data_IF_804406657156
#
_entry.id   IF_804406657156
#
_cell.length_a   1.000
_cell.length_b   1.000
_cell.length_c   1.000
_cell.angle_alpha   90.00
_cell.angle_beta   90.00
_cell.angle_gamma   90.00
#
_symmetry.space_group_name_H-M   'P 1'
#
loop_
_entity.id
_entity.type
_entity.pdbx_description
1 polymer ?
#
# COMPACT_ATOMS: atom_id res chain seq x y z
N UNK A 1 -85.56 44.98 -6.59
CA UNK A 1 -85.00 44.61 -5.29
C UNK A 1 -84.36 43.79 -6.05
N UNK A 2 -82.64 43.84 -6.22
CA UNK A 2 -81.63 42.73 -5.54
C UNK A 2 -80.46 42.23 -6.73
N UNK A 3 -79.87 43.34 -7.05
CA UNK A 3 -78.06 42.65 -7.58
C UNK A 3 -77.71 41.12 -7.83
N UNK A 4 -77.06 41.24 -9.10
CA UNK A 4 -75.74 40.33 -9.57
C UNK A 4 -75.13 39.50 -8.34
N UNK A 5 -74.95 38.47 -8.93
CA UNK A 5 -72.93 37.56 -9.13
C UNK A 5 -72.98 36.48 -9.65
N UNK A 6 -72.32 36.27 -10.40
CA UNK A 6 -71.13 35.10 -11.17
C UNK A 6 -70.18 35.00 -9.97
N UNK A 7 -69.96 33.49 -9.81
CA UNK A 7 -69.18 32.81 -8.77
C UNK A 7 -68.50 31.59 -9.73
N UNK A 8 -67.41 31.62 -9.77
CA UNK A 8 -66.24 30.78 -10.18
C UNK A 8 -65.68 30.56 -8.78
N UNK A 9 -65.03 29.07 -8.75
CA UNK A 9 -63.99 28.94 -8.06
C UNK A 9 -62.99 28.22 -8.02
N UNK A 10 -61.29 28.95 -8.32
CA UNK A 10 -59.95 28.58 -8.80
C UNK A 10 -59.80 27.15 -8.09
N UNK A 11 -59.13 26.75 -9.19
CA UNK A 11 -58.58 25.21 -8.93
C UNK A 11 -56.92 26.00 -8.46
N UNK A 12 -56.52 25.32 -7.18
CA UNK A 12 -55.23 25.91 -6.81
C UNK A 12 -54.28 24.81 -6.72
N UNK A 13 -53.34 25.04 -7.83
CA UNK A 13 -52.41 24.18 -8.26
C UNK A 13 -51.12 24.37 -6.97
N UNK A 14 -50.92 23.27 -6.44
CA UNK A 14 -49.77 23.30 -5.44
C UNK A 14 -48.36 22.57 -5.85
N UNK A 15 -47.63 23.75 -6.25
CA UNK A 15 -46.32 23.47 -6.59
C UNK A 15 -45.64 22.98 -5.95
N UNK A 16 -45.21 21.70 -5.68
CA UNK A 16 -44.27 20.99 -5.16
C UNK A 16 -42.57 21.55 -5.79
N UNK A 17 -42.16 22.49 -5.04
CA UNK A 17 -40.66 22.69 -5.14
C UNK A 17 -39.68 21.74 -5.07
N UNK A 18 -38.82 21.27 -6.34
CA UNK A 18 -38.25 19.81 -6.06
C UNK A 18 -36.69 20.83 -6.27
N UNK A 19 -36.42 21.23 -5.27
CA UNK A 19 -34.73 22.25 -5.01
C UNK A 19 -33.74 20.55 -5.90
N UNK A 20 -33.27 20.71 -6.89
CA UNK A 20 -32.44 19.65 -7.51
C UNK A 20 -31.32 20.14 -6.38
N UNK A 21 -30.40 19.15 -5.69
CA UNK A 21 -29.49 18.95 -4.83
C UNK A 21 -28.18 19.29 -5.79
N UNK A 22 -27.86 20.33 -5.55
CA UNK A 22 -26.80 20.73 -6.68
C UNK A 22 -25.34 19.98 -6.11
N UNK A 23 -25.01 19.34 -6.75
CA UNK A 23 -24.27 18.49 -6.20
C UNK A 23 -22.68 19.49 -6.65
N UNK A 24 -21.98 19.88 -5.29
CA UNK A 24 -20.73 20.35 -5.48
C UNK A 24 -19.73 20.14 -6.46
N UNK A 25 -20.15 20.69 -7.78
CA UNK A 25 -18.87 20.64 -9.23
C UNK A 25 -17.52 20.87 -8.01
N UNK A 26 -16.46 19.62 -7.96
CA UNK A 26 -15.16 20.06 -8.03
C UNK A 26 -14.76 20.82 -8.81
N UNK A 27 -13.80 21.79 -7.75
CA UNK A 27 -12.66 22.28 -8.92
C UNK A 27 -11.79 21.28 -9.91
N UNK A 28 -12.13 21.69 -10.69
CA UNK A 28 -11.28 20.99 -12.33
C UNK A 28 -9.62 21.23 -12.57
N UNK A 29 -9.09 20.72 -10.71
CA UNK A 29 -8.00 21.35 -11.27
C UNK A 29 -6.68 20.29 -10.70
N UNK A 30 -5.46 19.90 -10.75
CA UNK A 30 -4.23 19.23 -10.38
C UNK A 30 -4.03 19.36 -9.21
N UNK A 31 -4.00 18.01 -8.27
CA UNK A 31 -3.67 18.00 -7.57
C UNK A 31 -2.09 17.45 -7.27
N UNK A 32 -1.39 17.35 -6.15
CA UNK A 32 -0.08 16.76 -6.24
C UNK A 32 0.06 15.94 -4.63
N UNK A 33 0.03 14.95 -4.64
CA UNK A 33 0.00 14.21 -3.64
C UNK A 33 1.45 14.04 -3.54
N UNK A 34 2.26 13.94 -2.56
CA UNK A 34 3.45 13.37 -2.48
C UNK A 34 3.32 12.79 -0.96
N UNK A 35 4.36 11.26 -1.16
CA UNK A 35 4.09 10.22 0.18
C UNK A 35 5.64 10.16 0.61
N UNK A 36 5.47 9.95 1.64
CA UNK A 36 7.22 10.01 2.48
C UNK A 36 6.73 9.13 3.28
N UNK A 37 7.81 8.21 3.68
CA UNK A 37 8.46 7.74 4.71
C UNK A 37 9.23 8.25 6.08
N UNK A 38 9.06 8.28 7.20
CA UNK A 38 10.20 8.82 8.39
C UNK A 38 10.08 8.30 9.13
N UNK A 39 11.14 8.19 9.84
CA UNK A 39 11.58 7.49 11.23
C UNK A 39 11.42 8.48 11.92
N UNK A 40 10.71 7.82 13.15
CA UNK A 40 10.03 8.66 14.74
C UNK A 40 10.96 8.46 15.62
N UNK A 41 12.21 9.53 15.61
CA UNK A 41 13.42 9.29 16.16
C UNK A 41 13.26 9.83 17.72
N UNK A 42 12.17 9.36 18.44
CA UNK A 42 12.32 9.18 19.46
C UNK A 42 13.18 8.17 20.66
N UNK A 43 14.44 8.00 20.02
CA UNK A 43 15.07 6.91 20.35
C UNK A 43 16.71 6.50 19.67
N UNK A 44 17.87 6.00 20.61
CA UNK A 44 18.67 5.82 19.73
C UNK A 44 18.75 4.05 19.80
N UNK A 45 18.65 3.99 18.70
CA UNK A 45 18.73 2.02 18.28
C UNK A 45 19.86 1.66 17.81
N UNK A 46 21.32 0.77 18.01
CA UNK A 46 22.15 0.11 17.83
C UNK A 46 21.70 -1.06 17.28
N UNK A 47 21.82 -1.48 15.68
CA UNK A 47 21.40 -3.01 15.76
C UNK A 47 22.18 -3.04 14.41
N UNK A 48 22.88 -4.49 14.53
CA UNK A 48 23.74 -5.03 13.87
C UNK A 48 22.60 -5.72 12.05
N UNK A 49 21.08 -5.74 12.33
CA UNK A 49 20.76 -5.86 11.22
C UNK A 49 20.68 -5.31 10.19
N UNK A 50 20.35 -5.16 8.92
CA UNK A 50 20.27 -3.95 7.60
C UNK A 50 18.68 -3.60 7.82
N UNK A 51 18.99 -2.13 8.19
CA UNK A 51 17.76 -1.12 8.61
C UNK A 51 17.24 -1.41 6.96
N UNK A 52 16.11 -1.82 6.60
CA UNK A 52 15.43 -1.60 5.11
C UNK A 52 15.58 -0.43 4.51
N UNK A 53 16.11 0.14 4.03
CA UNK A 53 16.36 1.34 3.02
C UNK A 53 14.79 2.32 3.23
N UNK A 54 14.78 3.07 4.12
CA UNK A 54 13.67 4.62 3.74
C UNK A 54 13.02 4.45 2.02
N UNK A 55 11.73 4.77 2.56
CA UNK A 55 10.59 4.72 0.91
C UNK A 55 11.34 6.19 0.40
N UNK A 56 11.91 6.18 -1.08
CA UNK A 56 12.17 7.21 -1.47
C UNK A 56 10.94 8.23 -1.38
N UNK A 57 10.47 9.51 -1.51
CA UNK A 57 9.38 10.04 -1.47
C UNK A 57 9.41 9.85 -2.65
N UNK A 58 8.09 9.98 -2.84
CA UNK A 58 6.57 9.97 -3.72
C UNK A 58 6.01 10.80 -4.48
N UNK A 59 6.16 10.90 -5.41
CA UNK A 59 4.76 12.21 -6.06
C UNK A 59 4.12 12.00 -7.32
N UNK A 60 2.67 12.02 -7.09
CA UNK A 60 1.86 11.67 -7.72
C UNK A 60 0.96 13.05 -8.21
N UNK A 61 0.94 13.57 -9.37
CA UNK A 61 -0.29 14.36 -9.81
C UNK A 61 -1.45 13.34 -10.69
N UNK A 62 -2.57 14.22 -10.11
CA UNK A 62 -3.72 13.69 -10.16
C UNK A 62 -5.00 14.63 -10.07
N UNK A 63 -5.76 13.91 -11.41
CA UNK A 63 -7.08 15.65 -11.11
C UNK A 63 -7.91 15.42 -10.08
N UNK A 64 -8.52 15.87 -9.05
CA UNK A 64 -9.44 16.50 -8.78
C UNK A 64 -10.90 15.86 -8.68
N UNK A 65 -10.69 14.79 -7.79
CA UNK A 65 -11.96 13.50 -7.66
C UNK A 65 -11.09 12.14 -8.38
N UNK A 66 -10.70 12.41 -9.58
CA UNK A 66 -9.93 11.23 -10.14
C UNK A 66 -9.12 10.27 -9.29
N UNK A 67 -8.91 8.99 -9.20
CA UNK A 67 -7.99 7.91 -9.17
C UNK A 67 -6.40 7.88 -9.63
N UNK A 68 -5.65 7.72 -9.27
CA UNK A 68 -3.75 7.72 -10.30
C UNK A 68 -3.49 6.20 -9.14
N UNK A 69 -2.88 5.55 -10.13
CA UNK A 69 -2.01 4.40 -9.71
C UNK A 69 -0.57 4.50 -9.82
N UNK A 70 0.67 4.30 -8.97
CA UNK A 70 2.04 4.28 -9.08
C UNK A 70 2.26 3.06 -8.40
N UNK A 71 2.91 2.10 -9.42
CA UNK A 71 3.18 1.08 -9.57
C UNK A 71 4.45 0.30 -9.71
N UNK A 72 5.67 0.29 -8.28
CA UNK A 72 7.10 -0.21 -8.77
C UNK A 72 7.48 -0.77 -8.37
N UNK A 73 8.23 -1.96 -8.96
CA UNK A 73 8.61 -3.24 -8.55
C UNK A 73 9.10 -4.04 -9.51
N UNK A 74 9.46 -5.36 -8.62
CA UNK A 74 10.51 -6.41 -9.83
C UNK A 74 9.77 -7.91 -9.14
N UNK A 75 9.56 -8.58 -10.71
CA UNK A 75 9.43 -9.95 -10.28
C UNK A 75 10.79 -10.74 -10.74
N UNK A 76 10.95 -11.21 -9.76
CA UNK A 76 12.46 -12.00 -9.63
C UNK A 76 11.82 -14.05 -9.74
N UNK A 77 12.36 -14.52 -10.67
CA UNK A 77 12.60 -16.14 -10.51
C UNK A 77 13.40 -16.57 -9.63
N UNK A 78 12.99 -16.89 -8.98
CA UNK A 78 14.08 -17.81 -7.46
C UNK A 78 14.13 -19.39 -7.91
N UNK A 79 15.27 -19.94 -8.45
CA UNK A 79 15.42 -21.30 -8.10
C UNK A 79 15.86 -22.02 -7.10
N UNK A 80 15.27 -23.09 -6.48
CA UNK A 80 15.73 -23.44 -5.27
C UNK A 80 15.95 -25.32 -5.85
N UNK A 81 16.55 -26.22 -5.01
CA UNK A 81 16.70 -27.26 -4.97
C UNK A 81 15.71 -27.73 -4.01
N UNK A 82 15.07 -28.69 -4.74
CA UNK A 82 13.61 -29.68 -4.39
C UNK A 82 13.89 -31.04 -3.88
N UNK A 83 14.69 -31.76 -4.24
CA UNK A 83 15.41 -32.87 -3.40
C UNK A 83 16.80 -33.31 -4.32
N UNK A 84 17.42 -34.45 -3.61
CA UNK A 84 18.86 -34.65 -3.41
C UNK A 84 18.33 -36.55 -3.47
N UNK A 85 18.55 -36.88 -4.75
CA UNK A 85 17.92 -38.21 -4.59
C UNK A 85 19.12 -39.01 -5.34
N UNK A 86 19.92 -40.05 -4.44
CA UNK A 86 20.27 -41.09 -5.45
C UNK A 86 19.89 -42.24 -5.86
N UNK A 87 19.96 -42.20 -7.03
CA UNK A 87 19.58 -43.25 -8.07
C UNK A 87 20.71 -43.79 -8.21
N UNK A 88 19.99 -45.52 -7.69
CA UNK A 88 20.81 -46.66 -7.52
C UNK A 88 20.62 -47.45 -8.79
N UNK A 89 21.23 -47.57 -9.12
CA UNK A 89 21.10 -48.81 -10.79
C UNK A 89 21.68 -50.41 -10.51
N UNK A 90 20.93 -51.12 -10.14
CA UNK A 90 21.85 -52.16 -10.00
C UNK A 90 21.16 -53.05 -11.17
N UNK A 91 22.59 -53.61 -12.11
CA UNK A 91 22.52 -54.65 -13.05
C UNK A 91 23.22 -55.82 -12.76
N UNK A 92 22.06 -56.74 -12.93
CA UNK A 92 22.32 -58.14 -12.64
C UNK A 92 22.85 -58.52 -13.92
N UNK A 93 23.84 -58.82 -14.66
CA UNK A 93 24.36 -60.02 -15.68
C UNK A 93 24.52 -61.23 -15.12
N UNK A 94 24.35 -62.36 -16.02
CA UNK A 94 24.89 -64.13 -15.81
C UNK A 94 26.36 -64.05 -15.05
N UNK A 95 26.74 -62.84 -14.96
CA UNK A 95 28.08 -63.19 -14.68
C UNK A 95 28.60 -62.31 -13.50
N UNK A 96 27.82 -61.32 -13.00
CA UNK A 96 28.74 -60.55 -11.91
C UNK A 96 27.47 -59.42 -11.61
N UNK A 97 27.38 -58.51 -10.32
CA UNK A 97 26.25 -57.72 -10.27
C UNK A 97 27.52 -56.60 -10.03
N UNK A 98 26.56 -55.37 -10.87
CA UNK A 98 27.61 -53.74 -10.96
C UNK A 98 26.48 -53.09 -10.54
N UNK A 99 26.52 -52.42 -9.32
CA UNK A 99 26.34 -51.09 -8.27
C UNK A 99 26.18 -50.02 -8.79
N UNK A 100 26.06 -48.95 -9.36
CA UNK A 100 25.86 -47.69 -9.37
C UNK A 100 25.10 -46.46 -8.91
N UNK A 101 25.88 -45.58 -7.86
CA UNK A 101 24.69 -44.28 -7.25
C UNK A 101 25.18 -43.29 -7.97
N UNK A 102 24.13 -42.71 -8.30
CA UNK A 102 24.52 -41.97 -8.96
C UNK A 102 23.24 -40.54 -8.42
N UNK A 103 23.74 -39.30 -7.75
CA UNK A 103 23.43 -38.20 -7.15
C UNK A 103 22.30 -37.69 -8.00
N UNK A 104 21.33 -37.44 -7.81
CA UNK A 104 20.42 -36.09 -8.67
C UNK A 104 19.71 -34.93 -7.62
N UNK A 105 19.95 -33.72 -8.72
CA UNK A 105 19.51 -32.84 -8.17
C UNK A 105 18.05 -32.03 -8.29
N UNK A 106 17.27 -32.21 -7.87
CA UNK A 106 15.58 -31.77 -8.67
C UNK A 106 15.79 -30.47 -8.64
N UNK A 107 15.39 -29.41 -9.46
CA UNK A 107 15.08 -27.73 -9.12
C UNK A 107 14.11 -27.37 -9.24
N UNK A 108 13.35 -26.73 -8.04
CA UNK A 108 11.58 -26.03 -8.40
C UNK A 108 12.07 -23.99 -9.08
N UNK A 109 11.19 -23.43 -9.55
CA UNK A 109 11.21 -22.41 -9.51
C UNK A 109 9.64 -21.76 -8.97
N UNK A 110 9.87 -20.29 -8.36
CA UNK A 110 8.99 -19.72 -7.92
C UNK A 110 9.27 -18.56 -8.23
N UNK A 111 8.34 -17.23 -8.41
CA UNK A 111 8.09 -16.33 -8.61
C UNK A 111 8.20 -15.13 -7.67
N UNK A 112 8.72 -14.66 -7.02
CA UNK A 112 8.74 -13.64 -6.28
C UNK A 112 8.59 -12.26 -6.45
N UNK A 113 7.42 -11.18 -5.86
CA UNK A 113 7.22 -10.07 -6.36
C UNK A 113 7.93 -8.96 -5.18
N UNK A 114 8.95 -8.09 -5.47
CA UNK A 114 8.82 -7.29 -4.26
C UNK A 114 9.14 -5.84 -5.06
N UNK A 115 8.19 -5.20 -4.72
CA UNK A 115 7.49 -3.63 -5.28
C UNK A 115 6.70 -2.84 -3.84
N UNK A 116 5.97 -2.03 -4.75
CA UNK A 116 5.55 -0.92 -3.85
C UNK A 116 4.47 -0.83 -4.87
N UNK A 117 2.69 -0.52 -4.70
CA UNK A 117 1.94 0.12 -5.03
C UNK A 117 1.38 1.20 -4.17
N UNK A 118 1.11 2.30 -4.79
CA UNK A 118 0.45 3.45 -4.45
C UNK A 118 -0.88 4.13 -5.59
N UNK A 119 -2.13 3.58 -4.59
CA UNK A 119 -3.57 4.16 -5.61
C UNK A 119 -3.82 5.46 -4.67
N UNK A 120 -4.23 6.46 -5.02
CA UNK A 120 -4.43 7.53 -4.18
C UNK A 120 -5.79 8.39 -5.38
N UNK A 121 -6.97 8.60 -4.62
CA UNK A 121 -8.11 9.62 -5.12
C UNK A 121 -8.28 10.97 -4.25
N UNK A 122 -7.74 12.13 -4.35
CA UNK A 122 -7.98 13.34 -4.16
C UNK A 122 -9.25 13.81 -3.79
N UNK A 123 -10.28 14.05 -3.11
CA UNK A 123 -10.98 15.09 -3.15
C UNK A 123 -11.07 16.36 -2.29
N UNK A 124 -10.92 17.32 -3.44
CA UNK A 124 -10.79 18.77 -2.78
C UNK A 124 -12.25 19.80 -2.87
N UNK A 125 -12.80 20.07 -2.08
CA UNK A 125 -14.09 21.05 -2.29
C UNK A 125 -13.72 22.54 -3.09
N UNK A 126 -12.58 23.31 -2.63
CA UNK A 126 -12.07 23.88 -3.06
C UNK A 126 -11.74 25.21 -1.93
N UNK A 127 -10.73 25.98 -2.45
CA UNK A 127 -11.11 27.68 -1.40
C UNK A 127 -9.84 26.72 -0.19
N UNK A 128 -10.13 27.51 0.97
CA UNK A 128 -9.18 26.55 1.96
C UNK A 128 -9.76 25.37 3.11
N UNK A 129 -10.48 24.49 2.18
CA UNK A 129 -11.26 23.05 3.01
C UNK A 129 -9.79 22.20 2.64
N UNK A 130 -9.85 21.60 3.50
CA UNK A 130 -9.59 20.14 3.25
C UNK A 130 -9.27 19.26 2.52
N UNK A 131 -8.71 18.34 1.80
CA UNK A 131 -8.53 17.38 1.10
C UNK A 131 -8.50 16.25 1.78
N UNK A 132 -10.27 15.50 1.10
CA UNK A 132 -10.31 14.22 1.59
C UNK A 132 -9.76 13.37 0.64
N UNK A 133 -8.70 12.33 1.20
CA UNK A 133 -6.97 11.66 0.36
C UNK A 133 -7.74 10.05 1.06
N UNK A 134 -8.15 9.24 -0.60
CA UNK A 134 -8.76 7.70 0.13
C UNK A 134 -7.26 7.41 -0.66
N UNK A 135 -6.47 6.34 0.05
CA UNK A 135 -5.30 6.18 -0.21
C UNK A 135 -5.07 4.27 -0.15
N UNK A 136 -4.52 3.79 -1.27
CA UNK A 136 -4.44 2.35 -0.99
C UNK A 136 -2.91 2.22 -1.31
N UNK A 137 -2.10 1.58 -0.26
CA UNK A 137 -0.91 1.45 -0.49
C UNK A 137 -0.17 0.09 -0.07
N UNK A 138 0.16 -0.74 -0.97
CA UNK A 138 0.38 -2.08 -0.83
C UNK A 138 2.78 -2.11 -1.11
N UNK A 139 2.53 -2.83 -0.15
CA UNK A 139 4.28 -3.44 -0.30
C UNK A 139 4.68 -4.45 -0.37
N UNK A 140 5.53 -5.02 -0.82
CA UNK A 140 5.81 -6.84 -0.95
C UNK A 140 7.93 -6.40 -0.62
N UNK A 141 8.18 -7.12 0.17
CA UNK A 141 9.71 -7.32 0.24
C UNK A 141 10.04 -8.63 0.32
N UNK A 142 11.10 -8.87 -0.30
CA UNK A 142 11.71 -10.50 -0.50
C UNK A 142 12.77 -10.76 0.48
N UNK A 143 12.94 -11.19 1.88
CA UNK A 143 14.32 -11.10 3.10
C UNK A 143 14.81 -12.66 2.46
N UNK A 144 16.66 -11.96 2.41
CA UNK A 144 17.33 -13.01 2.00
C UNK A 144 16.93 -14.55 3.08
N UNK A 145 17.28 -15.42 2.35
CA UNK A 145 17.06 -16.85 3.42
C UNK A 145 18.18 -16.50 4.79
N UNK A 146 17.74 -16.95 6.04
CA UNK A 146 18.11 -16.80 7.39
C UNK A 146 18.48 -18.30 7.39
N UNK A 147 19.95 -18.27 8.01
CA UNK A 147 20.05 -19.55 8.65
C UNK A 147 19.79 -21.14 7.86
N UNK A 148 19.35 -22.09 8.61
CA UNK A 148 19.08 -23.09 7.61
C UNK A 148 18.00 -23.12 6.62
N UNK A 149 17.17 -22.31 6.50
CA UNK A 149 16.37 -22.13 5.37
C UNK A 149 16.45 -21.97 4.16
N UNK A 150 16.02 -22.58 2.88
CA UNK A 150 16.50 -23.49 1.78
C UNK A 150 15.81 -22.24 1.18
N UNK A 151 14.50 -21.45 1.35
CA UNK A 151 13.58 -20.73 0.80
C UNK A 151 13.40 -19.30 1.26
N UNK A 152 13.84 -17.64 0.39
CA UNK A 152 13.80 -16.78 1.17
C UNK A 152 12.22 -16.72 1.51
N UNK A 153 12.32 -15.70 2.61
CA UNK A 153 10.54 -15.16 2.45
C UNK A 153 9.86 -14.15 2.14
N UNK A 154 9.08 -13.76 1.63
CA UNK A 154 8.31 -12.47 0.96
C UNK A 154 7.17 -12.24 2.43
N UNK A 155 7.70 -10.62 2.81
CA UNK A 155 7.07 -9.87 3.47
C UNK A 155 5.82 -9.07 2.69
N UNK A 156 4.66 -8.90 3.13
CA UNK A 156 3.69 -8.32 2.73
C UNK A 156 3.18 -6.98 3.96
N UNK A 157 2.69 -6.01 3.43
CA UNK A 157 2.21 -5.24 4.01
C UNK A 157 1.24 -4.52 2.72
N UNK A 158 0.04 -3.61 3.81
CA UNK A 158 -1.03 -3.37 3.17
C UNK A 158 -1.57 -2.14 3.86
N UNK A 159 -1.82 -0.84 3.64
CA UNK A 159 -2.84 -0.10 4.17
C UNK A 159 -3.84 0.74 3.09
N UNK A 160 -4.93 0.65 3.61
CA UNK A 160 -6.53 1.23 2.97
C UNK A 160 -6.88 2.07 4.12
N UNK A 161 -6.72 3.81 3.66
CA UNK A 161 -7.06 4.67 4.72
C UNK A 161 -7.87 6.17 3.97
N UNK A 162 -8.78 6.73 4.23
CA UNK A 162 -8.82 8.19 3.95
C UNK A 162 -8.79 9.01 4.65
N UNK A 163 -8.07 10.09 4.86
CA UNK A 163 -7.93 11.33 5.81
C UNK A 163 -7.98 12.41 4.72
N UNK A 164 -8.23 13.04 5.49
CA UNK A 164 -8.60 14.58 5.71
C UNK A 164 -6.68 15.27 5.94
N UNK A 165 -6.56 16.08 4.58
CA UNK A 165 -5.19 16.93 4.74
C UNK A 165 -5.71 18.04 4.48
N UNK A 166 -4.72 18.96 5.11
CA UNK A 166 -4.90 20.82 4.65
C UNK A 166 -4.05 20.67 3.61
N UNK A 167 -4.24 21.68 2.83
CA UNK A 167 -3.25 21.61 1.30
C UNK A 167 -1.62 22.46 1.50
N UNK A 168 -0.84 21.99 1.19
CA UNK A 168 0.46 22.41 1.75
C UNK A 168 1.73 21.31 2.81
N UNK A 169 0.29 20.81 3.95
CA UNK A 169 0.92 20.31 5.17
C UNK A 169 0.99 19.13 5.28
N UNK A 170 2.46 18.23 5.64
CA UNK A 170 1.91 17.22 5.89
C UNK A 170 1.34 16.22 6.92
N UNK A 171 0.95 15.68 6.80
CA UNK A 171 -0.33 14.24 7.86
C UNK A 171 0.38 13.38 7.77
N UNK A 172 0.47 12.47 9.05
CA UNK A 172 0.40 11.30 9.47
C UNK A 172 -0.54 10.36 8.66
N UNK A 173 -0.12 9.60 8.27
CA UNK A 173 -1.46 8.38 7.95
C UNK A 173 -1.36 7.29 8.81
N UNK A 174 -0.43 6.71 8.52
CA UNK A 174 -0.27 5.23 9.15
C UNK A 174 1.12 5.52 10.29
N UNK A 175 1.30 4.61 11.25
CA UNK A 175 2.25 4.43 11.95
C UNK A 175 2.95 2.81 11.98
N UNK A 176 3.90 2.27 11.89
CA UNK A 176 4.34 1.01 12.16
C UNK A 176 6.05 1.09 12.92
N UNK A 177 5.69 -0.17 13.49
CA UNK A 177 7.04 -0.41 14.53
C UNK A 177 6.54 -0.16 16.01
N UNK A 178 7.17 -0.60 17.17
CA UNK A 178 6.80 -0.01 18.51
C UNK A 178 7.91 0.97 19.07
N UNK A 179 6.59 2.22 19.73
CA UNK A 179 6.79 3.15 20.67
C UNK A 179 8.45 2.90 21.30
N UNK A 180 9.47 3.18 21.20
CA UNK A 180 10.50 3.13 22.32
C UNK A 180 9.83 4.33 23.52
N UNK A 181 10.37 3.50 24.41
CA UNK A 181 10.00 3.91 25.59
C UNK A 181 11.25 4.94 26.11
N UNK A 182 10.95 6.09 26.65
CA UNK A 182 12.19 7.13 26.63
C UNK A 182 13.12 6.89 28.22
N UNK A 183 14.32 6.34 27.96
CA UNK A 183 14.84 6.50 28.96
C UNK A 183 15.08 4.69 29.71
N UNK A 184 14.61 3.99 28.20
CA UNK A 184 15.25 2.25 27.74
C UNK A 184 16.15 1.99 27.43
N UNK A 185 17.45 1.49 27.44
CA UNK A 185 18.37 1.35 27.01
C UNK A 185 18.54 -0.47 26.57
N UNK A 186 17.76 -1.35 25.40
CA UNK A 186 17.78 -2.56 25.33
C UNK A 186 18.62 -3.00 24.50
N UNK A 187 18.92 -4.13 24.63
CA UNK A 187 20.00 -5.23 23.51
C UNK A 187 19.72 -6.13 22.93
N UNK A 188 18.19 -6.44 23.60
CA UNK A 188 17.43 -7.34 22.89
C UNK A 188 16.73 -7.13 21.64
N UNK A 189 16.78 -8.02 20.27
CA UNK A 189 16.53 -7.79 19.28
C UNK A 189 15.58 -6.64 18.93
N UNK A 190 16.28 -5.28 18.29
CA UNK A 190 16.07 -3.97 17.79
C UNK A 190 14.30 -4.13 17.85
N UNK A 191 14.10 -3.90 18.80
CA UNK A 191 12.50 -3.20 18.26
C UNK A 191 12.47 -2.11 17.50
N UNK A 192 11.48 -2.64 16.16
CA UNK A 192 11.65 -2.08 14.76
C UNK A 192 11.16 -0.73 15.25
N UNK A 193 12.10 0.16 14.65
CA UNK A 193 12.35 1.55 15.10
C UNK A 193 10.82 2.17 14.28
N UNK A 194 9.78 3.00 15.27
CA UNK A 194 8.96 3.75 14.85
C UNK A 194 8.79 4.65 13.20
N UNK A 195 8.08 3.84 12.03
CA UNK A 195 7.88 4.22 10.95
C UNK A 195 6.62 5.20 10.74
N UNK A 196 6.68 6.79 10.43
CA UNK A 196 5.52 7.34 9.95
C UNK A 196 5.18 7.45 8.66
N UNK A 197 4.12 7.25 8.01
CA UNK A 197 3.81 6.97 6.64
C UNK A 197 3.29 8.41 6.91
N UNK A 198 3.77 9.44 5.74
CA UNK A 198 2.89 10.78 5.61
C UNK A 198 2.74 11.29 4.43
N UNK A 199 1.92 12.37 3.94
CA UNK A 199 1.13 12.83 2.90
C UNK A 199 1.39 14.20 2.80
N UNK A 200 1.25 14.46 1.84
CA UNK A 200 1.42 16.31 2.01
C UNK A 200 0.33 16.11 0.66
N UNK A 201 -0.55 17.19 0.29
CA UNK A 201 -1.15 17.68 -0.38
C UNK A 201 -0.86 18.88 -1.39
N UNK A 202 -0.87 19.35 -2.26
CA UNK A 202 -0.70 20.86 -2.94
C UNK A 202 -1.47 20.63 -4.55
N UNK A 203 -2.05 22.15 -4.76
CA UNK A 203 -3.14 22.49 -5.37
C UNK A 203 -2.00 22.99 -6.51
N UNK A 204 -2.28 22.97 -7.62
CA UNK A 204 -1.69 23.80 -9.12
C UNK A 204 -2.57 24.75 -9.47
#
# INVERSE_FOLDING_TARGET
>A
MRHTAYLLPAIASFGLLLTPLAQAQLPARDLIVELRQVDDGGGYTASTQPSAAPVAPQQVHVRNGEAATLSMGQNMPIRWVQSVGGQSSQRTSGAGSASSSGGGVSYGMVWMQSGQSLRVQPRWPGGKQAVAVQIDLQAASVAAPTGNAELPSQERSQLSTTVSAPLGQWVTVAASGGQAVAGSYSSEAAVEARRLVQIRVSAR
#
